data_IF_314011829191
#
_entry.id   IF_314011829191
#
_cell.length_a   1.000
_cell.length_b   1.000
_cell.length_c   1.000
_cell.angle_alpha   90.00
_cell.angle_beta   90.00
_cell.angle_gamma   90.00
#
_symmetry.space_group_name_H-M   'P 1'
#
loop_
_entity.id
_entity.type
_entity.pdbx_description
1 polymer ?
#
# COMPACT_ATOMS: atom_id res chain seq x y z
N UNK A 1 8.75 -0.15 -3.85
CA UNK A 1 9.66 1.23 -2.73
C UNK A 1 9.72 2.53 -3.97
N UNK A 2 8.81 3.55 -3.58
CA UNK A 2 9.32 4.68 -4.54
C UNK A 2 10.67 5.37 -4.16
N UNK A 3 11.72 5.03 -4.09
CA UNK A 3 13.04 5.80 -4.21
C UNK A 3 12.59 6.75 -4.06
N UNK A 4 12.68 7.31 -5.16
CA UNK A 4 12.63 8.78 -6.00
C UNK A 4 11.97 9.95 -4.87
N UNK A 5 11.01 9.29 -3.71
CA UNK A 5 10.31 10.19 -2.85
C UNK A 5 10.76 9.72 -1.68
N UNK A 6 11.76 8.83 -1.34
CA UNK A 6 12.39 9.01 -0.24
C UNK A 6 13.34 9.26 0.42
N UNK A 7 12.96 10.54 1.77
CA UNK A 7 13.59 12.02 2.36
C UNK A 7 13.93 12.72 1.62
N UNK A 8 12.80 13.13 0.31
CA UNK A 8 12.77 14.48 -0.37
C UNK A 8 11.86 15.16 0.07
N UNK A 9 10.56 15.27 0.66
CA UNK A 9 9.74 15.81 1.40
C UNK A 9 8.59 15.38 0.08
N UNK A 10 9.04 14.90 -0.84
CA UNK A 10 7.86 14.36 -1.82
C UNK A 10 7.51 13.23 -1.13
N UNK A 11 6.09 12.92 -1.87
CA UNK A 11 4.98 11.86 -1.29
C UNK A 11 4.94 11.56 -2.43
N UNK A 12 4.66 9.98 -2.70
CA UNK A 12 3.80 9.50 -4.18
C UNK A 12 2.61 9.18 -3.79
N UNK A 13 1.90 10.43 -4.61
CA UNK A 13 0.71 9.93 -4.53
C UNK A 13 -0.14 9.05 -4.56
N UNK A 14 -1.13 8.47 -4.09
CA UNK A 14 -2.33 7.13 -4.31
C UNK A 14 -2.24 6.59 -5.83
N UNK A 15 -2.35 7.78 -6.45
CA UNK A 15 -2.53 7.35 -8.06
C UNK A 15 -1.47 6.71 -8.56
N UNK A 16 0.02 7.58 -8.17
CA UNK A 16 1.27 6.89 -8.59
C UNK A 16 1.61 6.07 -7.81
N UNK A 17 0.78 5.65 -6.86
CA UNK A 17 1.35 4.20 -6.02
C UNK A 17 0.47 3.37 -6.91
N UNK A 18 -0.96 2.86 -6.88
CA UNK A 18 -1.56 2.63 -7.64
C UNK A 18 -1.08 1.91 -8.86
N UNK A 19 -0.94 2.93 -9.90
CA UNK A 19 -0.63 2.63 -11.30
C UNK A 19 0.68 1.75 -11.41
N UNK A 20 1.21 2.34 -10.63
CA UNK A 20 2.56 1.77 -10.78
C UNK A 20 2.13 0.04 -10.07
N UNK A 21 1.75 -0.36 -9.04
CA UNK A 21 1.44 -1.90 -8.34
C UNK A 21 0.51 -2.23 -9.75
N UNK A 22 -0.56 -1.82 -10.64
CA UNK A 22 -1.03 -2.11 -11.69
C UNK A 22 -0.30 -3.02 -12.87
N UNK A 23 0.76 -2.16 -12.87
CA UNK A 23 2.12 -2.83 -14.05
C UNK A 23 2.51 -4.05 -13.33
N UNK A 24 2.81 -3.97 -12.24
CA UNK A 24 3.79 -5.26 -11.33
C UNK A 24 2.65 -6.27 -11.14
N UNK A 25 1.40 -6.20 -11.16
CA UNK A 25 0.46 -7.37 -10.69
C UNK A 25 0.10 -7.49 -12.73
N UNK A 26 0.14 -6.90 -14.02
CA UNK A 26 -0.05 -7.22 -15.49
C UNK A 26 1.31 -8.30 -15.07
N UNK A 27 2.36 -7.77 -14.83
CA UNK A 27 3.44 -8.24 -15.28
C UNK A 27 3.66 -10.05 -14.73
N UNK A 28 3.37 -9.33 -13.45
CA UNK A 28 2.90 -11.37 -12.84
C UNK A 28 2.12 -11.92 -12.89
N UNK A 29 0.39 -11.33 -13.40
CA UNK A 29 -0.54 -11.92 -14.24
C UNK A 29 0.71 -13.08 -15.61
N UNK A 30 0.84 -12.01 -16.70
CA UNK A 30 2.14 -13.01 -17.59
C UNK A 30 2.54 -13.53 -17.47
N UNK A 31 3.38 -13.75 -15.99
CA UNK A 31 4.15 -14.94 -15.70
C UNK A 31 3.66 -15.98 -15.01
N UNK A 32 2.13 -15.96 -14.35
CA UNK A 32 1.01 -17.10 -13.89
C UNK A 32 1.30 -16.78 -12.72
N UNK A 33 1.65 -15.74 -11.52
CA UNK A 33 1.76 -15.42 -10.54
C UNK A 33 1.29 -14.42 -9.88
N UNK A 34 0.32 -13.88 -10.57
CA UNK A 34 -0.55 -12.77 -9.99
C UNK A 34 -1.35 -12.89 -8.95
N UNK A 35 -2.41 -13.70 -9.06
CA UNK A 35 -3.78 -14.01 -8.09
C UNK A 35 -3.02 -14.41 -6.50
N UNK A 36 -2.15 -15.26 -6.63
CA UNK A 36 -1.06 -15.51 -5.24
C UNK A 36 -0.33 -14.58 -4.64
N UNK A 37 0.02 -13.65 -5.30
CA UNK A 37 0.94 -12.57 -5.06
C UNK A 37 0.55 -11.69 -3.79
N UNK A 38 0.73 -11.21 -2.52
CA UNK A 38 0.62 -9.44 -2.40
C UNK A 38 1.46 -8.22 -2.87
N UNK A 39 1.07 -7.44 -3.44
CA UNK A 39 1.73 -6.23 -3.59
C UNK A 39 1.60 -5.54 -2.74
N UNK A 40 2.67 -4.95 -1.73
CA UNK A 40 2.64 -4.25 -1.12
C UNK A 40 3.54 -3.01 -0.96
N UNK A 41 2.79 -1.91 -0.73
CA UNK A 41 3.93 -0.28 -1.03
C UNK A 41 4.82 0.14 0.03
N UNK A 42 5.71 -0.07 -0.29
CA UNK A 42 6.86 0.42 0.31
C UNK A 42 7.06 2.00 0.71
N UNK A 43 6.84 2.63 0.41
CA UNK A 43 6.75 3.99 0.44
C UNK A 43 6.37 5.33 1.76
N UNK A 44 6.22 6.18 2.10
CA UNK A 44 5.82 6.52 3.25
C UNK A 44 4.54 6.41 3.58
N UNK A 45 4.29 5.41 4.37
CA UNK A 45 2.76 5.38 5.07
C UNK A 45 2.65 5.90 6.58
N UNK A 46 1.90 6.59 6.97
CA UNK A 46 1.40 7.07 7.99
C UNK A 46 -0.21 6.44 8.62
N UNK A 47 -0.55 6.74 9.36
CA UNK A 47 -1.84 6.99 10.29
C UNK A 47 -2.51 7.34 9.03
N UNK A 48 -2.36 8.86 8.93
CA UNK A 48 -3.25 9.61 7.97
C UNK A 48 -3.10 9.49 6.73
N UNK A 49 -2.69 8.45 6.15
CA UNK A 49 -2.75 8.58 4.65
C UNK A 49 -2.62 7.30 4.05
N UNK A 50 -3.05 6.27 4.82
CA UNK A 50 -2.94 4.28 4.94
C UNK A 50 -4.81 4.08 4.14
N UNK A 51 -5.31 4.84 3.86
CA UNK A 51 -6.45 4.41 4.20
C UNK A 51 -7.31 5.00 2.96
N UNK A 52 -6.24 5.74 2.39
CA UNK A 52 -6.46 6.54 1.03
C UNK A 52 -5.55 6.12 0.00
N UNK A 53 -4.27 5.70 0.54
CA UNK A 53 -3.42 4.84 -0.36
C UNK A 53 -3.84 3.23 -0.65
N UNK A 54 -5.34 2.86 0.56
CA UNK A 54 -5.62 1.27 -0.03
C UNK A 54 -6.74 1.88 -0.54
N UNK A 55 -7.08 2.70 -1.05
CA UNK A 55 -8.68 3.44 -1.73
C UNK A 55 -8.45 3.22 -3.43
N UNK A 56 -6.59 3.81 -3.62
CA UNK A 56 -6.36 3.53 -5.21
C UNK A 56 -6.35 2.66 -5.66
N UNK A 57 -6.39 1.35 -5.28
CA UNK A 57 -6.62 0.25 -5.77
C UNK A 57 -4.95 -0.54 -5.96
N UNK A 58 -5.22 -1.59 -6.12
CA UNK A 58 -3.83 -2.70 -6.40
C UNK A 58 -2.57 -2.68 -5.62
N UNK A 59 -3.62 -2.00 -4.48
CA UNK A 59 -2.02 -2.05 -3.19
C UNK A 59 -3.30 -2.75 -2.25
N UNK A 60 -2.24 -4.69 -1.80
CA UNK A 60 -3.01 -5.27 -1.38
C UNK A 60 -2.18 -4.52 0.41
N UNK A 61 -1.61 -3.73 0.64
CA UNK A 61 -0.87 -3.70 2.06
C UNK A 61 0.14 -2.88 2.00
N UNK A 62 1.08 -2.90 2.94
CA UNK A 62 2.13 -2.05 3.11
C UNK A 62 3.56 -2.59 4.05
N UNK A 63 4.78 -2.09 3.32
CA UNK A 63 5.43 -2.50 4.10
C UNK A 63 6.04 -0.89 5.05
N UNK A 64 6.23 -1.13 6.44
CA UNK A 64 6.18 0.12 7.05
C UNK A 64 7.39 0.89 7.43
N UNK A 65 8.18 1.43 7.28
CA UNK A 65 9.42 2.48 7.72
C UNK A 65 9.22 2.91 9.32
N UNK A 66 9.47 3.91 9.06
CA UNK A 66 9.62 5.01 10.59
C UNK A 66 8.67 4.89 11.13
N UNK A 67 6.99 4.45 10.90
CA UNK A 67 5.74 4.65 11.59
C UNK A 67 5.71 3.11 12.14
N UNK A 68 6.30 2.35 11.96
CA UNK A 68 6.49 1.14 12.70
C UNK A 68 6.74 1.31 14.04
N UNK A 69 7.71 2.34 14.45
CA UNK A 69 8.34 2.47 15.71
C UNK A 69 7.46 3.20 16.88
N UNK A 70 6.38 4.04 16.15
CA UNK A 70 5.09 3.90 17.50
C UNK A 70 3.82 3.38 17.40
N UNK A 71 3.94 2.40 18.51
CA UNK A 71 3.17 1.53 18.53
C UNK A 71 1.57 1.54 18.51
N UNK A 72 0.99 2.83 18.50
CA UNK A 72 -0.10 3.56 18.31
C UNK A 72 -0.55 4.01 16.85
N UNK A 73 0.59 4.63 16.05
CA UNK A 73 0.37 4.78 14.77
C UNK A 73 0.29 3.10 14.07
N UNK A 74 1.34 2.60 14.43
CA UNK A 74 1.19 1.37 13.55
C UNK A 74 -0.36 0.83 14.03
N UNK A 75 -0.83 0.72 15.00
CA UNK A 75 -2.05 -0.15 15.18
C UNK A 75 -2.96 0.69 14.46
N UNK A 76 -2.68 2.36 14.32
CA UNK A 76 -4.30 2.69 13.09
C UNK A 76 -3.90 2.42 11.41
N UNK A 77 -2.57 2.00 11.09
CA UNK A 77 -1.99 1.64 9.87
C UNK A 77 -2.78 0.10 9.51
N UNK A 78 -2.53 -0.94 10.79
CA UNK A 78 -3.15 -1.94 10.79
C UNK A 78 -4.41 -2.00 10.37
N UNK A 79 -5.41 -1.37 11.62
CA UNK A 79 -6.82 -1.45 11.75
C UNK A 79 -7.37 -0.72 10.13
N UNK A 80 -6.85 0.14 9.61
CA UNK A 80 -6.81 0.82 8.23
C UNK A 80 -6.71 -0.42 7.17
N UNK A 81 -5.97 -1.22 7.37
CA UNK A 81 -5.74 -2.37 6.19
C UNK A 81 -6.79 -3.19 6.54
N UNK A 82 -7.16 -3.67 7.73
CA UNK A 82 -8.16 -4.33 8.14
C UNK A 82 -9.65 -4.19 8.00
N UNK A 83 -10.03 -2.84 8.16
CA UNK A 83 -11.13 -2.38 7.59
C UNK A 83 -11.28 -2.27 6.16
N UNK A 84 -9.77 -1.72 5.58
CA UNK A 84 -10.13 -2.09 4.34
C UNK A 84 -10.95 -3.45 3.58
N UNK A 85 -10.17 -4.42 3.99
CA UNK A 85 -10.25 -6.17 3.68
C UNK A 85 -11.47 -6.28 3.82
N UNK A 86 -12.19 -5.65 4.70
CA UNK A 86 -13.77 -5.94 5.32
C UNK A 86 -14.63 -5.40 4.52
N UNK A 87 -14.43 -4.50 4.42
CA UNK A 87 -15.16 -3.18 2.91
C UNK A 87 -15.16 -3.57 1.37
N UNK A 88 -14.27 -4.64 1.34
CA UNK A 88 -13.53 -5.66 0.06
C UNK A 88 -14.40 -6.92 -0.18
N UNK A 89 -14.86 -7.32 1.11
CA UNK A 89 -15.30 -8.52 0.82
C UNK A 89 -16.90 -8.59 1.55
N UNK A 90 -17.59 -7.50 1.60
CA UNK A 90 -19.35 -7.96 1.47
C UNK A 90 -19.79 -7.86 0.06
N UNK A 91 -20.47 -8.69 0.36
CA UNK A 91 -21.52 -9.35 -1.29
C UNK A 91 -22.33 -7.95 -2.05
#
# INVERSE_FOLDING_TARGET
EPVWAIGTGRTATPEQASSMHGVIRRWLDQAGHGADRSILYGGSVKPGNAAELLAAGDIDGFLVGGASLDARGFLDIVTAAATHVAQQSSP
#
